data_IF_675597163431
#
_entry.id   IF_675597163431
#
_cell.length_a   1.000
_cell.length_b   1.000
_cell.length_c   1.000
_cell.angle_alpha   90.00
_cell.angle_beta   90.00
_cell.angle_gamma   90.00
#
_symmetry.space_group_name_H-M   'P 1'
#
loop_
_entity.id
_entity.type
_entity.pdbx_description
1 polymer ?
#
# COMPACT_ATOMS: atom_id res chain seq x y z
N UNK A 1 17.49 -14.22 1.76
CA UNK A 1 16.65 -13.93 0.71
C UNK A 1 16.73 -12.42 -0.29
N UNK A 2 17.12 -12.52 -1.57
CA UNK A 2 17.61 -10.80 -2.17
C UNK A 2 16.07 -10.50 -2.35
N UNK A 3 15.87 -9.39 -1.66
CA UNK A 3 14.47 -8.72 -1.63
C UNK A 3 15.02 -7.82 -3.17
N UNK A 4 14.25 -8.33 -4.03
CA UNK A 4 14.09 -7.43 -5.34
C UNK A 4 13.47 -6.35 -5.05
N UNK A 5 14.13 -5.38 -5.15
CA UNK A 5 13.42 -4.04 -5.52
C UNK A 5 13.33 -3.68 -7.09
N UNK A 6 11.71 -4.04 -7.81
CA UNK A 6 11.74 -4.19 -8.76
C UNK A 6 11.18 -2.66 -9.02
N UNK A 7 11.52 -2.23 -10.30
CA UNK A 7 10.67 -0.69 -11.15
C UNK A 7 9.40 -0.07 -10.52
N UNK A 8 8.66 -1.53 -10.15
CA UNK A 8 6.67 -1.50 -9.71
C UNK A 8 6.81 -0.61 -8.47
N UNK A 9 7.92 -0.42 -7.21
CA UNK A 9 7.40 -0.14 -6.31
C UNK A 9 7.55 1.41 -6.70
N UNK A 10 8.12 2.08 -7.43
CA UNK A 10 7.80 3.42 -8.11
C UNK A 10 6.18 3.39 -8.31
N UNK A 11 5.80 3.29 -9.31
CA UNK A 11 4.57 3.51 -9.53
C UNK A 11 3.11 3.68 -8.72
N UNK A 12 3.78 3.07 -7.34
CA UNK A 12 2.90 2.59 -6.06
C UNK A 12 2.45 3.61 -5.34
N UNK A 13 3.35 5.04 -5.74
CA UNK A 13 3.09 6.48 -5.01
C UNK A 13 2.44 7.77 -5.74
N UNK A 14 1.24 6.82 -6.92
CA UNK A 14 0.24 8.07 -7.28
C UNK A 14 -0.83 8.10 -6.21
N UNK A 15 -0.48 8.88 -5.30
CA UNK A 15 -1.12 9.34 -4.43
C UNK A 15 -0.99 10.87 -3.95
N UNK A 16 -2.03 11.61 -4.94
CA UNK A 16 -1.77 13.10 -4.72
C UNK A 16 -1.68 13.56 -3.16
N UNK A 17 -0.66 14.20 -3.31
CA UNK A 17 -0.25 14.68 -2.00
C UNK A 17 0.09 16.10 -1.89
N UNK A 18 -1.45 16.78 -1.27
CA UNK A 18 -1.87 18.19 -1.47
C UNK A 18 -0.14 19.30 -1.07
N UNK A 19 0.21 18.33 0.16
CA UNK A 19 1.57 19.03 0.83
C UNK A 19 2.69 19.15 -0.49
N UNK A 20 2.82 18.37 -0.88
CA UNK A 20 3.87 18.19 -1.97
C UNK A 20 3.32 18.96 -3.23
N UNK A 21 2.41 18.71 -4.05
CA UNK A 21 2.20 19.49 -5.26
C UNK A 21 1.55 20.78 -5.39
N UNK A 22 0.95 21.37 -3.87
CA UNK A 22 0.74 23.04 -3.95
C UNK A 22 1.99 23.71 -4.03
N UNK A 23 2.75 23.75 -2.81
CA UNK A 23 4.08 24.11 -3.41
C UNK A 23 4.74 24.19 -4.77
N UNK A 24 5.07 22.98 -4.80
CA UNK A 24 5.67 22.27 -6.26
C UNK A 24 4.84 23.62 -7.73
N UNK A 25 3.28 23.21 -7.52
CA UNK A 25 2.78 24.00 -8.53
C UNK A 25 2.85 25.66 -8.21
N UNK A 26 2.98 25.83 -7.22
CA UNK A 26 3.39 27.51 -7.04
C UNK A 26 4.84 28.09 -7.13
N UNK A 27 5.48 27.33 -6.93
CA UNK A 27 7.45 27.62 -7.21
C UNK A 27 7.34 27.34 -9.05
N UNK A 28 6.45 26.43 -9.70
CA UNK A 28 7.03 26.20 -11.28
C UNK A 28 6.08 27.83 -11.81
N UNK A 29 4.64 27.83 -11.16
CA UNK A 29 4.30 29.14 -11.30
C UNK A 29 4.96 30.33 -11.25
N UNK A 30 5.51 30.25 -10.05
CA UNK A 30 6.68 31.83 -9.89
C UNK A 30 7.30 31.47 -10.82
N UNK A 31 8.05 30.80 -11.53
CA UNK A 31 9.16 30.23 -12.28
C UNK A 31 8.68 30.98 -13.49
N UNK A 32 7.55 30.48 -13.57
CA UNK A 32 6.94 31.03 -15.41
C UNK A 32 6.85 32.73 -15.18
N UNK A 33 5.73 33.23 -14.25
CA UNK A 33 5.45 34.57 -14.35
C UNK A 33 6.77 35.26 -13.86
N UNK A 34 7.86 35.24 -13.17
CA UNK A 34 8.54 35.85 -12.78
C UNK A 34 9.21 36.28 -13.87
N UNK A 35 9.95 34.91 -14.57
CA UNK A 35 11.03 34.04 -15.62
C UNK A 35 11.86 34.43 -14.71
N UNK A 36 12.15 33.79 -13.07
CA UNK A 36 13.40 34.20 -12.91
C UNK A 36 13.78 32.45 -12.28
N UNK A 37 15.13 31.92 -12.93
CA UNK A 37 15.73 30.75 -12.98
C UNK A 37 15.89 30.23 -11.32
N UNK A 38 15.86 31.03 -9.87
CA UNK A 38 16.45 30.67 -8.52
C UNK A 38 14.62 29.86 -8.02
N UNK A 39 13.10 30.27 -8.29
CA UNK A 39 12.15 29.63 -8.66
C UNK A 39 11.96 28.05 -9.17
N UNK A 40 12.79 27.83 -10.06
CA UNK A 40 12.79 26.64 -10.87
C UNK A 40 13.38 25.54 -9.84
N UNK A 41 14.63 26.07 -9.17
CA UNK A 41 15.79 25.77 -8.48
C UNK A 41 15.35 25.55 -7.12
N UNK A 42 14.16 25.92 -7.01
CA UNK A 42 13.16 26.21 -5.41
C UNK A 42 12.55 24.91 -5.76
N UNK A 43 11.85 24.88 -6.89
CA UNK A 43 11.08 23.96 -6.81
C UNK A 43 11.39 22.52 -7.28
N UNK A 44 12.89 22.12 -7.46
CA UNK A 44 13.88 21.20 -7.78
C UNK A 44 14.10 20.57 -6.65
N UNK A 45 14.74 21.17 -5.37
CA UNK A 45 15.24 21.07 -4.04
C UNK A 45 13.96 20.54 -3.57
N UNK A 46 12.39 21.37 -3.95
CA UNK A 46 11.46 20.90 -2.81
C UNK A 46 11.02 19.45 -3.54
N UNK A 47 10.88 19.15 -4.73
CA UNK A 47 10.41 18.21 -5.37
C UNK A 47 11.43 16.22 -4.53
N UNK A 48 12.82 17.30 -4.87
CA UNK A 48 14.04 16.14 -4.64
C UNK A 48 13.92 15.47 -2.87
N UNK A 49 13.71 16.81 -2.13
CA UNK A 49 13.63 17.06 -0.68
C UNK A 49 12.89 15.98 0.33
N UNK A 50 11.16 16.22 -0.28
CA UNK A 50 10.19 16.09 -0.32
C UNK A 50 10.03 14.09 -0.66
N UNK A 51 10.66 13.89 -2.02
CA UNK A 51 10.70 12.85 -2.20
C UNK A 51 11.92 11.71 -1.30
N UNK A 52 13.03 12.68 -1.15
CA UNK A 52 14.13 11.69 0.07
C UNK A 52 13.56 11.29 1.27
N UNK A 53 12.72 12.86 1.69
CA UNK A 53 12.06 12.86 3.04
C UNK A 53 10.84 11.28 3.07
N UNK A 54 10.22 11.09 2.15
CA UNK A 54 9.26 10.11 2.03
C UNK A 54 9.37 8.82 1.82
N UNK A 55 10.71 8.96 1.32
CA UNK A 55 11.61 6.98 1.18
C UNK A 55 12.24 6.95 3.07
N UNK A 56 12.37 7.97 3.54
CA UNK A 56 13.04 7.50 4.91
C UNK A 56 11.97 7.49 5.87
N UNK A 57 10.67 7.94 5.50
CA UNK A 57 9.57 7.82 6.61
C UNK A 57 9.07 6.73 6.05
N UNK A 58 9.17 6.08 5.30
CA UNK A 58 8.76 5.28 4.95
C UNK A 58 9.68 3.78 5.31
N UNK A 59 11.15 3.76 5.13
CA UNK A 59 11.98 2.70 5.94
C UNK A 59 12.14 2.68 7.34
N UNK A 60 11.46 4.17 7.90
CA UNK A 60 11.37 4.00 9.20
C UNK A 60 9.96 3.15 9.80
N UNK A 61 8.99 3.44 8.54
CA UNK A 61 7.72 3.05 9.10
C UNK A 61 7.64 1.24 8.86
N UNK A 62 8.52 0.81 7.69
CA UNK A 62 9.24 -0.64 7.26
C UNK A 62 9.62 -0.88 9.08
N UNK A 63 10.53 -0.65 9.65
CA UNK A 63 10.96 -1.13 10.25
C UNK A 63 10.44 -1.35 11.57
N UNK A 64 9.46 -0.34 11.74
CA UNK A 64 8.44 -0.23 12.97
C UNK A 64 7.59 -1.44 12.61
N UNK A 65 7.06 -2.19 11.76
CA UNK A 65 6.32 -2.83 11.16
C UNK A 65 7.06 -4.17 11.11
N UNK A 66 8.40 -4.67 11.15
CA UNK A 66 9.04 -5.66 11.32
C UNK A 66 9.20 -5.72 12.86
N UNK A 67 9.36 -4.69 13.28
CA UNK A 67 10.06 -4.68 15.07
C UNK A 67 8.27 -5.54 15.56
N UNK A 68 7.37 -4.97 15.04
CA UNK A 68 6.00 -5.74 15.91
C UNK A 68 5.60 -7.04 15.31
N UNK A 69 5.84 -6.89 14.24
CA UNK A 69 5.47 -8.46 13.54
C UNK A 69 6.07 -9.35 14.69
N UNK A 70 7.52 -9.22 14.64
CA UNK A 70 8.46 -9.99 15.52
C UNK A 70 8.22 -10.06 16.60
N UNK A 71 7.75 -8.93 17.29
CA UNK A 71 7.29 -8.76 19.32
C UNK A 71 6.05 -9.52 18.93
N UNK A 72 5.27 -9.92 18.39
CA UNK A 72 4.13 -10.67 18.07
C UNK A 72 4.13 -12.38 18.16
N UNK A 73 6.05 -12.18 17.62
CA UNK A 73 6.92 -14.39 17.57
C UNK A 73 6.29 -14.27 16.20
N UNK A 74 5.36 -13.85 14.99
CA UNK A 74 5.64 -13.74 13.51
C UNK A 74 6.78 -13.72 13.01
N UNK A 75 6.90 -14.49 11.39
CA UNK A 75 7.99 -14.79 10.80
C UNK A 75 7.39 -13.57 9.45
N UNK A 76 7.44 -12.93 9.52
CA UNK A 76 6.46 -11.61 8.44
C UNK A 76 6.57 -12.05 6.87
N UNK A 77 6.07 -12.98 6.18
CA UNK A 77 6.61 -12.96 4.78
C UNK A 77 5.37 -11.94 4.39
N UNK A 78 6.44 -10.94 2.67
CA UNK A 78 5.83 -10.27 1.76
C UNK A 78 5.44 -8.74 3.05
N UNK A 79 6.48 -8.73 3.63
CA UNK A 79 6.04 -7.40 4.57
C UNK A 79 6.41 -6.06 3.65
N UNK A 80 4.72 -5.13 3.75
CA UNK A 80 4.82 -3.84 2.67
C UNK A 80 4.36 -2.82 3.66
N UNK A 81 4.86 -1.64 3.72
CA UNK A 81 4.19 -0.58 3.97
C UNK A 81 4.28 0.42 2.93
N UNK A 82 2.65 0.94 3.13
CA UNK A 82 1.92 2.35 2.41
C UNK A 82 1.77 3.48 3.06
N UNK A 83 1.82 4.60 2.58
CA UNK A 83 1.46 5.54 3.03
C UNK A 83 0.15 5.94 2.82
N UNK A 84 -0.95 6.31 3.96
CA UNK A 84 -1.97 6.66 3.77
C UNK A 84 -2.47 7.84 3.04
N UNK A 85 -3.41 8.12 2.81
CA UNK A 85 -4.12 8.85 1.56
C UNK A 85 -3.74 10.37 2.09
N UNK A 86 -3.13 11.25 1.10
CA UNK A 86 -2.63 12.49 1.51
C UNK A 86 -1.45 12.57 2.33
N UNK A 87 -0.65 11.73 3.47
CA UNK A 87 0.25 12.01 4.19
C UNK A 87 1.45 11.38 4.15
N UNK A 88 2.71 11.57 4.83
CA UNK A 88 3.87 10.75 4.61
C UNK A 88 4.29 10.61 6.11
N UNK A 89 3.82 10.33 6.85
CA UNK A 89 3.53 10.39 8.45
C UNK A 89 2.16 9.11 8.64
N UNK A 90 1.79 8.66 8.25
CA UNK A 90 0.74 7.46 8.56
C UNK A 90 1.11 6.36 7.58
N UNK A 91 1.18 5.36 7.78
CA UNK A 91 1.49 3.94 6.82
C UNK A 91 0.75 2.96 7.12
N UNK A 92 0.20 2.40 6.40
CA UNK A 92 -0.50 0.85 6.30
C UNK A 92 0.55 -0.19 6.19
N UNK A 93 0.75 -0.89 7.22
CA UNK A 93 1.54 -2.16 7.34
C UNK A 93 0.79 -3.49 6.48
N UNK A 94 1.25 -4.41 5.76
CA UNK A 94 0.60 -5.42 5.84
C UNK A 94 1.53 -6.08 5.12
N UNK A 95 1.62 -7.51 6.27
CA UNK A 95 2.52 -9.05 5.94
C UNK A 95 1.96 -10.51 6.27
N UNK A 96 2.38 -11.14 5.68
CA UNK A 96 1.93 -12.37 5.74
C UNK A 96 2.58 -13.35 6.89
N UNK A 97 1.85 -14.10 7.29
CA UNK A 97 1.81 -15.03 8.25
C UNK A 97 0.75 -16.30 8.46
N UNK A 98 1.30 -17.58 8.62
CA UNK A 98 0.48 -18.73 8.75
C UNK A 98 -0.77 -18.43 7.83
N UNK A 99 -0.87 -18.62 6.62
CA UNK A 99 -1.95 -18.41 5.76
C UNK A 99 -3.15 -16.88 5.69
N UNK A 100 -2.45 -15.73 7.12
CA UNK A 100 -3.17 -14.82 7.29
C UNK A 100 -2.38 -13.45 6.83
N UNK A 101 -3.10 -12.41 6.07
CA UNK A 101 -2.64 -10.81 6.34
C UNK A 101 -2.99 -10.42 7.86
N UNK A 102 -2.24 -9.45 8.24
CA UNK A 102 -2.32 -8.71 9.45
C UNK A 102 -1.92 -7.76 8.87
N UNK A 103 -2.98 -6.24 9.36
CA UNK A 103 -3.13 -5.39 8.74
C UNK A 103 -2.90 -4.11 9.80
N UNK A 104 -1.57 -3.57 10.35
CA UNK A 104 -2.03 -2.47 11.16
C UNK A 104 -1.50 -0.94 10.41
N UNK A 105 -1.72 -0.34 11.47
CA UNK A 105 -1.51 1.88 11.11
C UNK A 105 -0.20 1.46 12.24
N UNK A 106 0.74 2.43 11.28
CA UNK A 106 2.15 2.81 11.68
C UNK A 106 1.89 4.59 11.41
N UNK A 107 2.24 4.92 12.45
CA UNK A 107 2.75 6.75 12.11
C UNK A 107 4.05 7.31 12.71
N UNK A 108 4.43 7.45 11.77
CA UNK A 108 6.26 8.21 11.95
C UNK A 108 6.34 9.26 11.75
N UNK A 109 6.11 10.16 12.82
CA UNK A 109 6.47 11.65 13.02
C UNK A 109 7.84 11.77 14.58
N UNK A 110 8.14 12.69 14.98
CA UNK A 110 8.13 13.15 16.37
C UNK A 110 8.63 11.43 16.75
N UNK A 111 7.50 10.98 17.15
CA UNK A 111 7.73 9.32 17.92
C UNK A 111 6.73 8.38 17.03
N UNK A 112 7.47 6.99 17.11
CA UNK A 112 6.95 6.26 16.32
C UNK A 112 5.65 5.66 17.12
N UNK A 113 4.70 5.48 16.55
CA UNK A 113 3.34 4.73 17.17
C UNK A 113 2.93 3.58 16.34
N UNK A 114 2.34 2.53 17.14
CA UNK A 114 1.85 1.45 16.23
C UNK A 114 0.48 0.84 16.84
N UNK A 115 -0.69 1.16 16.16
CA UNK A 115 -1.87 0.30 16.50
C UNK A 115 -2.44 -0.77 15.17
N UNK A 116 -2.79 -2.06 16.24
CA UNK A 116 -2.76 -2.97 16.11
C UNK A 116 -4.28 -3.04 15.33
N UNK A 117 -4.16 -3.45 14.22
CA UNK A 117 -5.16 -3.63 13.21
C UNK A 117 -6.01 -5.18 13.00
N UNK A 118 -6.51 -5.07 11.87
CA UNK A 118 -6.88 -5.92 11.65
C UNK A 118 -6.49 -7.41 11.32
N UNK A 119 -6.98 -8.52 10.90
CA UNK A 119 -6.39 -9.80 10.29
C UNK A 119 -7.17 -10.49 9.37
N UNK A 120 -6.73 -10.97 8.63
CA UNK A 120 -8.14 -11.98 7.44
C UNK A 120 -7.00 -12.82 7.03
N UNK A 121 -7.97 -14.24 6.55
CA UNK A 121 -7.16 -14.94 6.03
C UNK A 121 -7.10 -14.87 4.53
N UNK A 122 -5.74 -15.54 3.98
CA UNK A 122 -5.74 -15.09 2.50
C UNK A 122 -6.49 -15.87 1.61
N UNK A 123 -6.64 -15.17 0.80
CA UNK A 123 -7.90 -15.82 -0.41
C UNK A 123 -7.45 -17.14 -0.73
N UNK A 124 -8.03 -17.95 -1.01
CA UNK A 124 -7.51 -19.44 -1.69
C UNK A 124 -9.05 -20.03 -2.94
N UNK A 125 -8.75 -19.69 -3.90
CA UNK A 125 -9.39 -20.75 -4.40
C UNK A 125 -9.98 -21.67 -4.78
N UNK A 126 -9.49 -22.60 -4.52
CA UNK A 126 -10.04 -23.74 -4.82
C UNK A 126 -10.98 -24.31 -2.87
N UNK A 127 -10.67 -23.59 -2.29
CA UNK A 127 -11.41 -23.56 -0.99
C UNK A 127 -12.87 -22.70 -0.99
N UNK A 128 -12.65 -21.35 -1.84
CA UNK A 128 -13.60 -20.68 -1.76
C UNK A 128 -14.64 -21.08 -2.52
N UNK A 129 -14.28 -21.48 -3.58
CA UNK A 129 -14.75 -21.88 -4.73
C UNK A 129 -14.69 -23.03 -5.48
N UNK A 130 -14.66 -24.36 -5.22
CA UNK A 130 -14.29 -25.52 -5.36
C UNK A 130 -15.21 -26.38 -6.32
N UNK A 131 -16.18 -25.68 -6.63
CA UNK A 131 -17.09 -26.13 -8.05
C UNK A 131 -16.77 -24.89 -9.14
N UNK A 132 -15.86 -23.93 -9.03
CA UNK A 132 -15.49 -23.05 -10.19
C UNK A 132 -14.64 -24.13 -11.35
N UNK A 133 -15.04 -23.99 -12.23
CA UNK A 133 -14.36 -24.62 -13.60
C UNK A 133 -13.09 -23.59 -14.05
N UNK A 134 -11.91 -24.35 -13.76
CA UNK A 134 -10.77 -23.64 -14.30
C UNK A 134 -10.62 -22.82 -15.25
N UNK A 135 -11.39 -23.43 -16.32
CA UNK A 135 -11.59 -22.34 -17.65
C UNK A 135 -12.83 -21.59 -17.51
N UNK A 136 -13.65 -21.51 -17.11
CA UNK A 136 -14.60 -20.54 -16.59
C UNK A 136 -14.25 -19.04 -16.64
N UNK A 137 -14.83 -18.20 -17.00
CA UNK A 137 -14.46 -16.44 -17.34
C UNK A 137 -14.16 -16.25 -15.83
N UNK A 138 -14.66 -16.52 -15.04
CA UNK A 138 -14.46 -16.38 -13.32
C UNK A 138 -13.49 -16.41 -12.82
N UNK A 139 -12.98 -17.83 -13.12
CA UNK A 139 -11.53 -17.94 -12.84
C UNK A 139 -10.67 -17.23 -13.83
N UNK A 140 -10.57 -17.00 -14.78
CA UNK A 140 -9.65 -15.83 -15.25
C UNK A 140 -9.64 -14.54 -14.33
N UNK A 141 -11.06 -14.00 -14.46
CA UNK A 141 -11.16 -12.87 -13.62
C UNK A 141 -10.30 -12.70 -12.62
N UNK A 142 -10.73 -13.81 -11.52
CA UNK A 142 -9.86 -13.85 -10.05
C UNK A 142 -8.50 -14.26 -10.68
N UNK A 143 -8.04 -14.82 -11.63
CA UNK A 143 -6.73 -14.86 -11.73
C UNK A 143 -6.00 -13.74 -12.18
N UNK A 144 -6.80 -12.98 -13.33
CA UNK A 144 -5.95 -11.04 -13.92
C UNK A 144 -6.14 -10.44 -12.25
N UNK A 145 -7.53 -10.68 -11.61
CA UNK A 145 -7.21 -9.69 -10.29
C UNK A 145 -5.87 -10.37 -9.29
N UNK A 146 -5.63 -11.29 -9.14
CA UNK A 146 -4.55 -11.70 -8.57
C UNK A 146 -3.26 -11.17 -8.83
N UNK A 147 -3.31 -11.44 -10.51
CA UNK A 147 -2.09 -10.74 -10.86
C UNK A 147 -2.02 -9.20 -10.86
N UNK A 148 -2.97 -8.23 -11.17
CA UNK A 148 -3.19 -7.06 -10.52
C UNK A 148 -2.88 -6.66 -9.11
N UNK A 149 -3.36 -7.54 -8.48
CA UNK A 149 -3.16 -7.20 -6.50
C UNK A 149 -2.28 -7.93 -6.64
N UNK A 150 -1.08 -8.24 -7.25
CA UNK A 150 0.41 -9.03 -6.80
C UNK A 150 0.04 -10.19 -5.69
N UNK A 151 -1.21 -10.86 -5.93
CA UNK A 151 -1.76 -12.29 -4.59
C UNK A 151 -2.07 -11.80 -3.54
N UNK A 152 -2.14 -10.38 -3.32
CA UNK A 152 -2.63 -9.52 -2.30
C UNK A 152 -4.48 -9.81 -2.14
N UNK A 153 -4.65 -11.21 -2.17
CA UNK A 153 -5.93 -11.59 -2.20
C UNK A 153 -6.61 -11.74 -0.99
N UNK A 154 -7.74 -11.74 -0.90
CA UNK A 154 -8.41 -12.09 0.32
C UNK A 154 -9.86 -12.56 0.30
N UNK A 155 -10.84 -12.87 1.00
CA UNK A 155 -12.09 -13.23 1.02
C UNK A 155 -13.03 -12.33 2.18
N UNK A 156 -13.23 -10.99 1.97
CA UNK A 156 -14.66 -10.64 2.67
C UNK A 156 -16.06 -11.27 3.26
N UNK A 157 -15.96 -11.01 4.44
CA UNK A 157 -17.38 -11.17 4.81
C UNK A 157 -18.99 -11.64 3.89
N UNK A 158 -18.67 -11.08 2.91
CA UNK A 158 -19.78 -10.90 1.77
C UNK A 158 -19.02 -11.46 0.61
N UNK A 159 -18.40 -12.07 0.34
CA UNK A 159 -17.69 -13.20 -0.72
C UNK A 159 -17.05 -12.76 -1.59
N UNK A 160 -16.95 -11.27 -1.67
CA UNK A 160 -16.37 -10.79 -2.50
C UNK A 160 -14.37 -10.90 -2.38
N UNK A 161 -14.00 -10.78 -3.46
CA UNK A 161 -12.42 -11.56 -3.44
C UNK A 161 -11.79 -10.12 -3.92
N UNK A 162 -11.02 -9.62 -2.84
CA UNK A 162 -10.86 -8.10 -2.30
C UNK A 162 -9.21 -7.66 -2.21
N UNK A 163 -8.65 -6.86 -2.86
CA UNK A 163 -7.40 -6.50 -2.93
C UNK A 163 -6.79 -5.91 -1.34
N UNK A 164 -6.09 -6.41 -0.57
CA UNK A 164 -5.59 -5.88 0.77
C UNK A 164 -4.80 -5.22 0.85
N UNK A 165 -4.57 -4.69 -0.71
CA UNK A 165 -3.24 -3.39 -0.04
C UNK A 165 -3.85 -1.55 -0.19
N UNK A 166 -5.09 -2.12 -0.22
CA UNK A 166 -5.52 -0.36 -0.64
C UNK A 166 -6.95 -0.68 0.37
N UNK A 167 -7.17 0.31 1.62
CA UNK A 167 -7.96 0.51 2.50
C UNK A 167 -8.65 2.25 3.03
N UNK A 168 -9.42 2.67 2.67
CA UNK A 168 -9.95 3.77 3.28
C UNK A 168 -8.97 4.12 4.98
N UNK A 169 -9.07 3.47 5.94
CA UNK A 169 -8.47 3.60 6.90
C UNK A 169 -7.10 2.57 7.20
N UNK A 170 -5.83 2.78 7.46
CA UNK A 170 -4.55 1.95 7.60
C UNK A 170 -4.85 0.79 8.37
N UNK A 171 -5.51 0.55 9.56
CA UNK A 171 -5.65 -0.51 10.22
C UNK A 171 -7.10 -1.37 10.09
N UNK A 172 -7.61 -1.00 8.78
CA UNK A 172 -8.96 -1.61 8.45
C UNK A 172 -8.42 -2.79 7.20
N UNK A 173 -8.83 -4.08 7.11
CA UNK A 173 -9.07 -4.81 6.10
C UNK A 173 -10.40 -4.43 4.80
N UNK A 174 -11.06 -3.58 5.59
CA UNK A 174 -12.32 -2.48 4.54
C UNK A 174 -11.83 -2.37 3.03
N UNK A 175 -12.25 -3.16 1.66
CA UNK A 175 -10.84 -2.88 0.96
C UNK A 175 -11.89 -2.26 -0.12
N UNK A 176 -10.90 -1.02 -0.72
CA UNK A 176 -11.64 -0.02 -1.48
C UNK A 176 -12.15 -0.41 -3.01
N UNK A 177 -11.67 -1.92 -3.12
CA UNK A 177 -11.83 -2.41 -4.37
C UNK A 177 -11.98 -4.00 -4.40
N UNK A 178 -13.21 -4.58 -4.98
CA UNK A 178 -13.62 -5.97 -5.17
C UNK A 178 -14.07 -6.78 -6.12
N UNK A 179 -13.79 -8.01 -6.18
CA UNK A 179 -15.22 -8.30 -7.67
C UNK A 179 -15.47 -10.02 -6.70
N UNK A 180 -16.88 -9.20 -7.72
CA UNK A 180 -18.13 -10.68 -6.99
C UNK A 180 -17.96 -11.43 -7.87
N UNK A 181 -17.80 -12.94 -7.17
CA UNK A 181 -17.83 -14.30 -8.00
C UNK A 181 -19.01 -14.55 -8.14
N UNK A 182 -20.04 -14.84 -9.08
CA UNK A 182 -20.81 -15.55 -9.35
C UNK A 182 -21.06 -17.04 -9.17
N UNK A 183 -21.02 -17.73 -8.09
CA UNK A 183 -20.50 -19.16 -8.35
C UNK A 183 -22.59 -19.71 -8.63
N UNK A 184 -22.62 -19.55 -10.14
CA UNK A 184 -23.92 -20.40 -10.76
C UNK A 184 -23.63 -21.48 -11.34
#
# INVERSE_FOLDING_TARGET
FRRSRGLGDVYKRQIVDPLFTLPLVGLVAAAVIFSKRHFAIAAMVWALGYLGFGWLQQERAMAVAEAQAVARGHDPQRLSVKPSFGNIFLFKSIYQDQGFYYVDAVRVAVDEHWCEGSRIEQFDQARSFPDLPSNSQQAKDIARFSWFSHDYLAQDPTGRVIDMRYSMLPDSVDPMWGIVVDAA
#
